data_IF_284931698693
#
_entry.id   IF_284931698693
#
_cell.length_a   1.000
_cell.length_b   1.000
_cell.length_c   1.000
_cell.angle_alpha   90.00
_cell.angle_beta   90.00
_cell.angle_gamma   90.00
#
_symmetry.space_group_name_H-M   'P 1'
#
loop_
_entity.id
_entity.type
_entity.pdbx_description
1 polymer ?
#
# COMPACT_ATOMS: atom_id res chain seq x y z
N UNK A 1 -35.52 17.09 -0.11
CA UNK A 1 -34.51 16.49 -1.60
C UNK A 1 -33.42 16.09 -0.64
N UNK A 2 -33.34 14.71 -1.46
CA UNK A 2 -32.57 14.10 -0.88
C UNK A 2 -30.71 14.28 -1.92
N UNK A 3 -29.71 14.79 -0.95
CA UNK A 3 -28.63 15.71 -1.47
C UNK A 3 -27.73 14.16 -1.18
N UNK A 4 -27.25 13.49 -2.25
CA UNK A 4 -26.24 12.11 -1.80
C UNK A 4 -24.76 13.40 -2.34
N UNK A 5 -23.94 12.36 -1.51
CA UNK A 5 -22.33 13.04 -1.72
C UNK A 5 -21.91 12.12 -3.21
N UNK A 6 -21.04 12.69 -3.43
CA UNK A 6 -20.52 12.75 -4.88
C UNK A 6 -20.02 10.98 -4.97
N UNK A 7 -19.93 10.24 -3.44
CA UNK A 7 -19.19 8.85 -3.69
C UNK A 7 -20.92 8.04 -3.46
N UNK A 8 -21.90 9.10 -3.03
CA UNK A 8 -23.03 7.81 -2.91
C UNK A 8 -23.72 7.78 -4.09
N UNK A 9 -23.51 9.08 -4.89
CA UNK A 9 -23.93 9.07 -6.47
C UNK A 9 -23.08 7.82 -6.89
N UNK A 10 -22.12 7.67 -7.30
CA UNK A 10 -21.43 6.78 -7.83
C UNK A 10 -21.48 5.40 -7.54
N UNK A 11 -21.65 5.14 -6.35
CA UNK A 11 -22.02 3.84 -5.50
C UNK A 11 -23.49 3.60 -6.02
N UNK A 12 -24.11 4.34 -5.82
CA UNK A 12 -25.56 4.33 -6.21
C UNK A 12 -25.92 3.48 -8.16
N UNK A 13 -25.02 4.60 -8.71
CA UNK A 13 -24.91 4.07 -10.23
C UNK A 13 -24.23 2.59 -10.29
N UNK A 14 -23.26 2.66 -9.99
CA UNK A 14 -22.52 0.90 -10.07
C UNK A 14 -23.82 0.06 -9.55
N UNK A 15 -24.65 0.28 -8.44
CA UNK A 15 -25.32 -0.60 -8.47
C UNK A 15 -26.23 -0.70 -8.96
N UNK A 16 -26.93 -0.11 -9.95
CA UNK A 16 -27.89 0.17 -10.85
C UNK A 16 -27.52 -0.57 -12.33
N UNK A 17 -25.91 -0.14 -12.30
CA UNK A 17 -25.04 -1.23 -13.60
C UNK A 17 -25.23 -2.69 -13.48
N UNK A 18 -24.45 -3.12 -12.08
CA UNK A 18 -25.08 -4.18 -11.13
C UNK A 18 -26.10 -5.16 -11.24
N UNK A 19 -27.40 -3.89 -11.42
CA UNK A 19 -28.94 -5.35 -11.10
C UNK A 19 -29.00 -5.86 -12.25
N UNK A 20 -28.53 -4.90 -13.73
CA UNK A 20 -28.42 -5.12 -14.92
C UNK A 20 -27.86 -7.24 -14.85
N UNK A 21 -26.81 -7.49 -13.71
CA UNK A 21 -26.18 -8.90 -14.09
C UNK A 21 -25.56 -8.60 -14.84
N UNK A 22 -24.57 -7.88 -15.42
CA UNK A 22 -23.62 -7.87 -16.50
C UNK A 22 -22.42 -8.88 -16.21
N UNK A 23 -22.23 -9.52 -17.06
CA UNK A 23 -20.91 -10.56 -17.22
C UNK A 23 -19.62 -9.98 -17.25
N UNK A 24 -19.79 -8.39 -17.60
CA UNK A 24 -18.68 -7.46 -18.41
C UNK A 24 -18.77 -6.31 -17.84
N UNK A 25 -18.41 -5.46 -16.96
CA UNK A 25 -18.32 -3.94 -16.54
C UNK A 25 -17.16 -3.41 -17.02
N UNK A 26 -17.30 -2.46 -17.62
CA UNK A 26 -16.79 -1.30 -18.07
C UNK A 26 -16.90 0.07 -17.41
N UNK A 27 -15.42 0.57 -16.94
CA UNK A 27 -15.92 1.92 -16.03
C UNK A 27 -14.62 2.56 -16.58
N UNK A 28 -15.47 3.73 -16.81
CA UNK A 28 -14.17 5.12 -16.84
C UNK A 28 -13.96 5.66 -15.65
N UNK A 29 -12.99 5.97 -15.36
CA UNK A 29 -12.58 6.32 -14.20
C UNK A 29 -13.75 6.68 -13.11
N UNK A 30 -14.07 5.54 -12.86
CA UNK A 30 -14.75 4.85 -11.71
C UNK A 30 -14.75 5.97 -10.18
N UNK A 31 -13.70 6.46 -9.71
CA UNK A 31 -13.31 6.89 -8.82
C UNK A 31 -12.87 8.59 -9.13
N UNK A 32 -13.40 9.04 -10.27
CA UNK A 32 -12.96 10.28 -10.60
C UNK A 32 -14.13 11.59 -9.44
N UNK A 33 -13.20 12.47 -9.25
CA UNK A 33 -13.97 13.67 -8.09
C UNK A 33 -14.03 12.82 -6.57
N UNK A 34 -13.85 11.48 -6.17
CA UNK A 34 -13.72 11.07 -4.93
C UNK A 34 -12.79 11.44 -4.20
N UNK A 35 -12.66 11.60 -2.71
CA UNK A 35 -11.91 11.34 -1.91
C UNK A 35 -11.21 9.88 -1.79
N UNK A 36 -10.21 9.10 -1.24
CA UNK A 36 -9.86 8.37 -1.47
C UNK A 36 -10.54 7.09 -0.38
N UNK A 37 -11.12 7.55 0.53
CA UNK A 37 -11.59 6.59 1.21
C UNK A 37 -12.66 6.12 0.51
N UNK A 38 -13.73 7.29 -0.28
CA UNK A 38 -14.75 6.73 -0.61
C UNK A 38 -14.25 6.11 -2.36
N UNK A 39 -13.03 6.19 -3.07
CA UNK A 39 -11.93 5.82 -3.70
C UNK A 39 -12.19 4.19 -3.98
N UNK A 40 -11.28 4.02 -2.09
CA UNK A 40 -10.91 2.36 -2.01
C UNK A 40 -12.19 1.73 -1.88
N UNK A 41 -13.51 2.43 -1.25
CA UNK A 41 -14.78 1.45 -1.09
C UNK A 41 -15.17 1.34 -2.59
N UNK A 42 -15.16 2.17 -3.58
CA UNK A 42 -15.57 1.64 -4.94
C UNK A 42 -14.85 0.61 -5.37
N UNK A 43 -13.50 0.53 -4.95
CA UNK A 43 -12.24 -0.81 -5.82
C UNK A 43 -12.49 -1.41 -4.56
N UNK A 44 -12.91 -1.84 -3.52
CA UNK A 44 -13.04 -3.49 -3.12
C UNK A 44 -14.90 -3.90 -3.18
N UNK A 45 -15.48 -2.93 -3.73
CA UNK A 45 -17.12 -3.40 -4.12
C UNK A 45 -16.58 -4.12 -5.82
N UNK A 46 -15.76 -3.22 -6.88
CA UNK A 46 -15.02 -3.97 -8.06
C UNK A 46 -14.39 -5.33 -7.69
N UNK A 47 -13.91 -5.14 -6.62
CA UNK A 47 -12.43 -6.25 -6.23
C UNK A 47 -13.65 -7.70 -6.01
N UNK A 48 -14.45 -7.54 -5.14
CA UNK A 48 -15.44 -8.51 -4.46
C UNK A 48 -16.23 -9.11 -5.77
N UNK A 49 -16.88 -8.00 -6.70
CA UNK A 49 -18.00 -8.42 -7.84
C UNK A 49 -16.74 -9.71 -8.99
N UNK A 50 -15.34 -9.14 -9.06
CA UNK A 50 -14.70 -10.14 -9.94
C UNK A 50 -14.14 -11.21 -9.14
N UNK A 51 -13.78 -11.36 -7.96
CA UNK A 51 -13.24 -12.35 -6.92
C UNK A 51 -14.38 -13.08 -7.20
N UNK A 52 -15.67 -13.06 -5.93
CA UNK A 52 -16.67 -13.83 -5.54
C UNK A 52 -17.84 -13.99 -6.56
N UNK A 53 -18.32 -13.12 -7.18
CA UNK A 53 -19.07 -13.19 -8.17
C UNK A 53 -19.21 -13.42 -9.58
N UNK A 54 -17.58 -13.59 -9.96
CA UNK A 54 -16.94 -14.41 -11.53
C UNK A 54 -17.00 -12.93 -12.54
N UNK A 55 -17.41 -11.48 -12.06
CA UNK A 55 -17.67 -10.76 -13.17
C UNK A 55 -16.14 -10.29 -13.44
N UNK A 56 -16.25 -10.11 -14.80
CA UNK A 56 -15.01 -9.36 -15.63
C UNK A 56 -15.27 -7.72 -15.66
N UNK A 57 -14.13 -7.06 -15.10
CA UNK A 57 -13.90 -5.90 -15.06
C UNK A 57 -12.96 -5.08 -15.65
N UNK A 58 -13.41 -4.23 -16.59
CA UNK A 58 -12.28 -3.66 -17.34
C UNK A 58 -12.80 -1.69 -16.65
N UNK A 59 -11.21 -1.64 -16.04
CA UNK A 59 -11.11 0.09 -15.88
C UNK A 59 -10.51 0.59 -16.41
N UNK A 60 -11.02 1.83 -16.99
CA UNK A 60 -9.76 3.09 -17.36
C UNK A 60 -9.60 3.88 -16.10
N UNK A 61 -8.34 4.08 -16.30
CA UNK A 61 -8.08 4.70 -15.22
C UNK A 61 -6.21 5.23 -14.96
N UNK A 62 -6.04 6.35 -14.73
CA UNK A 62 -4.58 6.52 -14.62
C UNK A 62 -4.10 6.87 -13.16
N UNK A 63 -4.70 6.56 -12.21
CA UNK A 63 -4.34 6.31 -10.75
C UNK A 63 -3.81 5.14 -10.55
N UNK A 64 -1.95 4.78 -10.77
CA UNK A 64 -1.29 3.69 -10.81
C UNK A 64 -1.44 3.28 -9.27
N UNK A 65 -1.63 3.55 -8.34
CA UNK A 65 -1.54 3.52 -7.48
C UNK A 65 -2.96 2.39 -7.26
N UNK A 66 -3.90 2.29 -7.24
CA UNK A 66 -5.46 1.33 -7.66
C UNK A 66 -4.96 0.66 -8.78
N UNK A 67 -4.17 0.66 -10.36
CA UNK A 67 -3.87 -0.20 -10.68
C UNK A 67 -2.92 -1.28 -9.99
N UNK A 68 -2.10 -0.93 -9.53
CA UNK A 68 -1.04 -1.38 -8.90
C UNK A 68 -1.75 -2.62 -7.98
N UNK A 69 -2.78 -2.05 -7.19
CA UNK A 69 -3.57 -2.84 -5.85
C UNK A 69 -5.09 -4.02 -6.40
N UNK A 70 -5.55 -3.54 -7.46
CA UNK A 70 -6.52 -4.20 -8.03
C UNK A 70 -6.56 -5.00 -9.49
N UNK A 71 -5.95 -3.90 -10.49
CA UNK A 71 -5.73 -4.66 -11.73
C UNK A 71 -5.00 -6.07 -11.89
N UNK A 72 -5.22 -7.40 -12.53
CA UNK A 72 -4.54 -8.28 -12.97
C UNK A 72 -3.43 -8.13 -13.94
N UNK A 73 -4.12 -7.03 -15.15
CA UNK A 73 -3.31 -7.13 -16.15
C UNK A 73 -3.57 -5.57 -16.67
N UNK A 74 -2.63 -4.89 -17.13
CA UNK A 74 -2.69 -3.31 -17.56
C UNK A 74 -2.08 -3.77 -18.75
N UNK A 75 -2.70 -2.87 -20.11
CA UNK A 75 -3.00 -2.57 -20.94
C UNK A 75 -2.59 -0.94 -21.40
N UNK A 76 -1.38 -0.90 -22.02
CA UNK A 76 -0.83 0.48 -22.64
C UNK A 76 -1.64 0.94 -23.89
N UNK A 77 -2.46 1.68 -24.17
CA UNK A 77 -3.19 2.74 -24.94
C UNK A 77 -1.98 3.45 -25.49
N UNK A 78 -1.83 3.92 -26.86
CA UNK A 78 -0.91 5.32 -27.39
C UNK A 78 -1.36 5.46 -28.86
N UNK A 79 -1.60 6.71 -28.97
CA UNK A 79 -1.67 6.87 -30.71
C UNK A 79 -3.46 5.96 -30.99
N UNK A 80 -4.15 5.69 -30.57
CA UNK A 80 -5.04 5.05 -30.92
C UNK A 80 -4.56 3.19 -31.55
N UNK A 81 -3.83 2.97 -30.80
CA UNK A 81 -3.17 1.87 -30.51
C UNK A 81 -2.52 1.31 -29.39
N UNK A 82 -2.83 -0.41 -28.92
CA UNK A 82 -2.61 -0.94 -28.46
C UNK A 82 -1.24 -1.53 -28.40
N UNK A 83 -0.21 -0.73 -27.40
CA UNK A 83 1.33 -1.23 -26.90
C UNK A 83 1.45 -2.16 -26.35
N UNK A 84 0.73 -2.75 -25.56
CA UNK A 84 1.05 -4.16 -25.22
C UNK A 84 0.00 -4.13 -24.04
N UNK A 85 -0.30 -5.63 -23.63
CA UNK A 85 -1.06 -6.24 -22.40
C UNK A 85 -0.05 -6.55 -21.67
N UNK A 86 -0.16 -6.69 -20.59
CA UNK A 86 1.02 -7.50 -19.65
C UNK A 86 0.57 -7.31 -18.24
N UNK A 87 0.87 -8.24 -17.46
CA UNK A 87 0.83 -8.63 -15.93
C UNK A 87 0.90 -7.46 -15.58
N UNK A 88 0.11 -6.74 -14.37
CA UNK A 88 0.48 -5.54 -13.92
C UNK A 88 1.93 -5.41 -13.29
N UNK A 89 2.41 -6.38 -12.42
CA UNK A 89 3.65 -6.09 -11.74
C UNK A 89 4.90 -5.84 -13.04
N UNK A 90 4.71 -6.61 -14.26
CA UNK A 90 5.21 -6.67 -15.56
C UNK A 90 5.30 -4.91 -16.12
N UNK A 91 4.30 -4.68 -16.14
CA UNK A 91 3.66 -3.21 -16.79
C UNK A 91 4.08 -1.97 -15.58
N UNK A 92 3.98 -1.99 -14.74
CA UNK A 92 4.58 -0.87 -13.56
C UNK A 92 5.86 -0.96 -13.76
N UNK A 93 6.68 -2.03 -14.18
CA UNK A 93 8.25 -1.97 -14.09
C UNK A 93 8.81 -1.28 -15.66
N UNK A 94 7.95 -0.98 -16.41
CA UNK A 94 8.12 -0.54 -17.71
C UNK A 94 7.96 1.22 -17.21
N UNK A 95 8.74 1.57 -16.56
CA UNK A 95 8.68 3.19 -15.82
C UNK A 95 8.83 4.54 -16.72
N UNK A 96 10.31 3.83 -17.90
CA UNK A 96 10.44 5.05 -18.69
C UNK A 96 9.23 4.85 -19.98
N UNK A 97 8.52 3.79 -20.50
CA UNK A 97 7.53 3.33 -21.28
C UNK A 97 6.79 4.33 -21.01
N UNK A 98 6.21 4.09 -19.64
CA UNK A 98 4.79 4.79 -18.71
C UNK A 98 5.29 6.18 -18.95
N UNK A 99 6.20 6.91 -18.26
CA UNK A 99 6.75 8.28 -17.86
C UNK A 99 6.56 8.77 -19.63
N UNK A 100 7.42 8.29 -20.52
CA UNK A 100 6.99 8.82 -22.07
C UNK A 100 5.61 8.77 -22.58
N UNK A 101 4.61 8.31 -22.09
CA UNK A 101 3.22 8.36 -22.13
C UNK A 101 2.58 9.32 -21.13
N UNK A 102 2.86 10.11 -20.48
CA UNK A 102 2.80 10.72 -18.96
C UNK A 102 1.84 9.87 -18.15
N UNK A 103 1.96 8.55 -17.69
CA UNK A 103 1.51 7.54 -16.45
C UNK A 103 2.59 7.43 -15.86
N UNK A 104 2.35 7.90 -14.35
CA UNK A 104 3.64 7.80 -13.57
C UNK A 104 3.26 6.69 -12.63
N UNK A 105 4.28 5.51 -12.75
CA UNK A 105 4.12 4.23 -11.86
C UNK A 105 3.96 5.07 -10.40
N UNK A 106 3.76 4.15 -9.64
CA UNK A 106 3.61 4.41 -7.91
C UNK A 106 4.93 5.42 -7.42
N UNK A 107 4.85 5.90 -6.58
CA UNK A 107 6.17 6.44 -6.29
C UNK A 107 7.34 5.47 -5.49
N UNK A 108 6.90 4.51 -4.66
CA UNK A 108 7.80 3.50 -4.50
C UNK A 108 8.57 3.02 -5.69
N UNK A 109 8.02 2.78 -6.88
CA UNK A 109 8.35 1.79 -8.24
C UNK A 109 9.38 2.76 -8.80
N UNK A 110 9.05 4.33 -8.74
CA UNK A 110 9.75 5.53 -9.58
C UNK A 110 11.05 5.64 -8.41
N UNK A 111 11.19 5.40 -6.92
CA UNK A 111 12.40 6.22 -6.83
C UNK A 111 13.37 4.33 -6.80
N UNK A 112 12.48 3.42 -6.21
CA UNK A 112 13.40 2.48 -6.63
C UNK A 112 14.51 2.21 -7.99
N UNK A 113 13.27 2.44 -9.21
CA UNK A 113 13.88 2.86 -10.74
C UNK A 113 14.93 4.31 -10.66
N UNK A 114 15.02 5.15 -9.86
CA UNK A 114 15.94 5.89 -10.21
C UNK A 114 17.12 5.76 -9.32
N UNK A 115 17.02 5.03 -8.28
CA UNK A 115 18.55 4.11 -7.40
C UNK A 115 18.92 2.85 -8.26
N UNK A 116 18.05 2.50 -8.97
CA UNK A 116 18.64 1.41 -10.18
C UNK A 116 20.02 2.08 -10.94
N UNK A 117 18.80 3.59 -11.95
CA UNK A 117 19.74 4.07 -12.59
C UNK A 117 21.32 4.57 -11.75
N UNK A 118 21.12 4.88 -10.73
CA UNK A 118 22.62 5.22 -10.04
C UNK A 118 23.22 4.39 -9.68
N UNK A 119 23.13 2.59 -10.23
CA UNK A 119 23.76 1.42 -9.47
C UNK A 119 23.67 1.66 -8.01
N UNK A 120 22.78 2.16 -7.44
CA UNK A 120 22.12 2.04 -5.71
C UNK A 120 21.40 0.92 -5.87
N UNK A 121 20.79 0.23 -6.56
CA UNK A 121 19.46 -0.85 -6.33
C UNK A 121 19.84 -1.54 -7.48
N UNK A 122 20.08 -3.38 -6.93
CA UNK A 122 20.57 -4.27 -7.43
C UNK A 122 19.92 -4.64 -8.92
N UNK A 123 20.64 -4.78 -9.71
CA UNK A 123 20.19 -4.67 -11.32
C UNK A 123 19.65 -6.46 -11.45
N UNK A 124 18.57 -7.10 -12.19
CA UNK A 124 17.55 -7.62 -12.15
C UNK A 124 16.45 -8.19 -11.08
N UNK A 125 16.75 -7.31 -9.85
CA UNK A 125 15.94 -7.51 -9.19
C UNK A 125 14.02 -6.85 -9.57
N UNK A 126 13.09 -7.22 -8.78
CA UNK A 126 11.89 -6.68 -9.69
C UNK A 126 11.32 -4.98 -9.04
N UNK A 127 11.23 -4.52 -9.21
CA UNK A 127 11.07 -3.00 -8.55
C UNK A 127 9.77 -3.05 -8.16
N UNK A 128 9.89 -2.58 -6.25
CA UNK A 128 8.32 -2.23 -5.35
C UNK A 128 7.51 -1.57 -6.56
N UNK A 129 5.82 -2.91 -6.12
CA UNK A 129 4.74 -1.53 -6.92
C UNK A 129 3.70 -1.92 -5.58
N UNK A 130 3.40 -0.95 -5.62
CA UNK A 130 2.22 -0.22 -4.82
C UNK A 130 0.98 -1.23 -3.42
N UNK A 131 1.28 -3.03 -4.29
CA UNK A 131 0.02 -3.43 -3.56
C UNK A 131 0.30 -3.59 -2.21
N UNK A 132 -1.07 -3.15 -1.27
CA UNK A 132 -0.67 -3.51 -0.07
C UNK A 132 -1.11 -4.93 0.44
N UNK A 133 -0.52 -5.85 -0.29
CA UNK A 133 -0.56 -6.89 0.36
C UNK A 133 1.07 -7.93 0.60
N UNK A 134 1.06 -8.45 1.64
CA UNK A 134 2.15 -9.11 2.59
C UNK A 134 3.67 -9.25 1.34
N UNK A 135 3.42 -9.47 -0.06
CA UNK A 135 4.55 -9.45 -0.77
C UNK A 135 5.00 -7.97 -0.95
N UNK A 136 4.49 -7.16 -1.47
CA UNK A 136 5.12 -5.81 -1.56
C UNK A 136 5.94 -5.21 -0.26
N UNK A 137 5.33 -5.22 0.82
CA UNK A 137 5.62 -5.29 1.89
C UNK A 137 7.05 -5.97 2.57
N UNK A 138 7.30 -7.34 1.95
CA UNK A 138 8.58 -7.66 2.06
C UNK A 138 9.58 -7.57 0.76
N UNK A 139 9.40 -6.57 -0.52
CA UNK A 139 9.85 -6.34 -1.31
C UNK A 139 10.35 -4.84 -0.83
N UNK A 140 9.60 -3.81 -0.58
CA UNK A 140 9.90 -2.67 0.06
C UNK A 140 10.54 -2.71 1.55
N UNK A 141 10.80 -3.73 2.25
CA UNK A 141 11.54 -4.01 3.31
C UNK A 141 12.63 -4.66 2.87
N UNK A 142 12.70 -5.14 1.77
CA UNK A 142 14.06 -6.00 1.13
C UNK A 142 15.11 -4.42 0.56
N UNK A 143 14.27 -3.71 -0.34
CA UNK A 143 14.94 -2.36 -0.98
C UNK A 143 15.10 -1.73 -0.08
N UNK A 144 14.51 -1.27 1.46
CA UNK A 144 15.04 -0.32 2.26
C UNK A 144 16.40 -0.87 3.21
N UNK A 145 16.37 -2.26 3.26
CA UNK A 145 17.65 -3.51 3.66
C UNK A 145 18.67 -2.83 2.51
N UNK A 146 18.76 -3.04 1.61
CA UNK A 146 19.57 -3.11 0.71
C UNK A 146 20.23 -1.94 0.35
N UNK A 147 19.03 -0.66 0.88
CA UNK A 147 19.53 0.76 0.75
C UNK A 147 20.08 0.79 2.40
N UNK A 148 19.87 0.23 3.55
CA UNK A 148 20.79 0.88 4.78
C UNK A 148 22.10 0.99 4.32
N UNK A 149 22.83 0.18 3.37
CA UNK A 149 24.10 0.63 3.50
C UNK A 149 24.71 1.91 2.45
N UNK A 150 23.90 2.15 2.02
CA UNK A 150 23.66 3.36 0.72
C UNK A 150 23.76 4.91 0.92
N UNK A 151 22.51 4.41 1.98
CA UNK A 151 21.56 5.95 2.26
C UNK A 151 22.35 6.20 3.88
N UNK A 152 22.52 7.38 4.12
CA UNK A 152 22.57 7.84 5.74
C UNK A 152 21.56 8.30 6.53
N UNK A 153 20.12 8.52 5.52
CA UNK A 153 19.24 8.90 6.40
C UNK A 153 17.66 8.34 5.71
N UNK A 154 17.19 7.31 5.61
CA UNK A 154 15.95 7.12 5.36
C UNK A 154 14.52 7.76 6.60
N UNK A 155 13.33 8.32 5.85
CA UNK A 155 12.24 9.22 6.79
C UNK A 155 11.30 8.37 6.07
N UNK A 156 10.63 7.34 6.82
CA UNK A 156 9.66 6.40 5.85
C UNK A 156 8.14 7.40 7.07
N UNK A 157 7.25 7.66 6.19
CA UNK A 157 5.10 7.77 6.22
C UNK A 157 4.45 7.03 6.12
N UNK A 158 4.74 6.08 7.37
CA UNK A 158 3.79 4.77 6.94
C UNK A 158 2.56 4.80 7.69
N UNK A 159 1.18 3.80 7.73
CA UNK A 159 0.12 3.41 8.39
C UNK A 159 0.72 2.11 8.87
N UNK A 160 1.08 1.02 8.22
CA UNK A 160 1.61 -0.27 8.46
C UNK A 160 2.55 -0.05 10.13
N UNK A 161 2.45 -0.47 10.79
CA UNK A 161 3.05 -0.58 12.19
C UNK A 161 3.95 -1.84 12.41
N UNK A 162 3.92 -2.62 11.67
CA UNK A 162 4.78 -3.89 11.53
C UNK A 162 5.56 -3.65 10.72
N UNK A 163 5.95 -2.96 9.67
CA UNK A 163 7.21 -2.04 8.90
C UNK A 163 8.05 -1.19 10.00
N UNK A 164 7.16 -0.20 10.59
CA UNK A 164 7.31 0.55 11.58
C UNK A 164 8.47 -0.33 13.02
N UNK A 165 8.11 -1.54 13.30
CA UNK A 165 8.72 -2.13 14.40
C UNK A 165 10.16 -2.92 13.80
N UNK A 166 9.70 -3.60 12.46
CA UNK A 166 10.57 -3.99 11.99
C UNK A 166 12.26 -3.17 11.68
N UNK A 167 11.59 -2.35 11.20
CA UNK A 167 12.66 -1.17 10.33
C UNK A 167 13.22 0.26 10.75
N UNK A 168 11.99 0.87 11.68
CA UNK A 168 12.26 2.23 12.25
C UNK A 168 13.25 2.17 13.65
N UNK A 169 14.35 2.76 13.63
CA UNK A 169 15.44 3.53 14.77
C UNK A 169 14.58 4.57 15.58
N UNK A 170 13.76 5.15 14.91
CA UNK A 170 13.39 6.42 16.06
C UNK A 170 12.01 6.28 14.68
N UNK A 171 11.12 6.82 15.51
CA UNK A 171 9.58 6.91 15.59
C UNK A 171 9.78 8.65 15.50
N UNK A 172 8.88 8.77 14.65
CA UNK A 172 8.27 10.50 15.19
C UNK A 172 6.37 10.42 14.89
N UNK A 173 5.95 10.25 16.04
CA UNK A 173 4.59 10.74 15.72
C UNK A 173 3.73 12.08 15.93
N UNK A 174 2.96 12.27 14.90
CA UNK A 174 2.36 13.37 14.72
C UNK A 174 0.83 13.39 14.58
N UNK A 175 0.95 14.58 15.46
CA UNK A 175 -1.31 14.53 16.40
C UNK A 175 -1.22 16.22 15.88
N UNK A 176 -2.49 16.55 14.98
CA UNK A 176 -2.82 18.26 14.97
C UNK A 176 -1.53 18.92 14.92
N UNK A 177 -0.98 18.39 13.72
CA UNK A 177 0.50 19.17 12.90
C UNK A 177 1.47 20.06 14.46
N UNK A 178 1.52 18.95 15.44
CA UNK A 178 2.63 19.23 16.30
C UNK A 178 3.13 17.40 16.56
N UNK A 179 4.35 17.13 17.02
CA UNK A 179 5.19 16.18 17.22
C UNK A 179 4.85 15.52 18.68
N UNK A 180 3.64 14.45 18.59
CA UNK A 180 4.02 14.36 20.36
C UNK A 180 4.52 13.49 20.56
N UNK A 181 5.26 12.72 19.85
CA UNK A 181 6.24 11.83 20.42
C UNK A 181 7.57 11.70 19.21
N UNK A 182 8.14 11.55 19.65
CA UNK A 182 10.13 11.61 18.95
C UNK A 182 10.61 10.68 19.97
N UNK A 183 11.28 9.09 19.66
CA UNK A 183 12.07 8.31 20.25
C UNK A 183 12.54 7.26 19.04
N UNK A 184 13.15 6.43 20.08
CA UNK A 184 13.12 4.69 19.88
C UNK A 184 12.00 3.67 19.82
N UNK A 185 11.90 2.83 19.11
CA UNK A 185 10.73 2.39 18.85
C UNK A 185 10.01 1.56 20.44
N UNK A 186 11.22 1.55 21.35
CA UNK A 186 10.53 0.68 22.45
C UNK A 186 9.96 2.07 23.53
N UNK A 187 10.16 3.06 23.67
CA UNK A 187 9.87 4.17 24.11
C UNK A 187 8.70 5.04 23.83
N UNK A 188 8.25 5.07 22.26
CA UNK A 188 7.21 5.53 21.44
C UNK A 188 5.83 4.40 21.91
N UNK A 189 6.16 3.35 22.00
CA UNK A 189 5.66 1.80 21.65
C UNK A 189 4.44 1.67 23.07
N UNK A 190 5.84 2.01 24.50
CA UNK A 190 5.76 1.92 25.69
C UNK A 190 5.00 3.36 26.28
N UNK A 191 4.99 4.23 25.79
CA UNK A 191 3.87 5.28 26.25
C UNK A 191 2.66 5.35 26.10
N UNK A 192 1.39 4.83 27.02
CA UNK A 192 0.16 4.50 26.42
C UNK A 192 -0.61 6.04 26.84
N UNK A 193 -0.10 7.26 26.84
CA UNK A 193 -0.62 8.22 26.40
C UNK A 193 -0.18 8.33 24.48
N UNK A 194 0.82 8.17 24.84
CA UNK A 194 1.11 8.16 22.63
C UNK A 194 0.19 7.33 21.91
N UNK A 195 0.19 6.03 22.46
CA UNK A 195 -0.97 4.97 22.15
C UNK A 195 -1.93 5.25 22.08
N UNK A 196 -3.06 5.56 22.66
CA UNK A 196 -3.82 6.46 22.94
C UNK A 196 -4.29 7.86 22.01
N UNK A 197 -3.25 8.70 21.97
CA UNK A 197 -3.57 10.00 21.50
C UNK A 197 -4.32 9.94 19.15
N UNK A 198 -3.27 8.68 19.37
CA UNK A 198 -2.87 8.37 17.41
C UNK A 198 -3.72 7.38 17.08
N UNK A 199 -4.29 6.32 18.09
CA UNK A 199 -4.55 5.13 17.68
C UNK A 199 -3.17 4.32 16.83
N UNK A 200 -2.16 4.67 17.29
CA UNK A 200 -0.92 3.68 16.84
C UNK A 200 -1.14 2.38 18.05
N UNK A 201 -1.17 1.43 17.19
CA UNK A 201 -1.26 -0.02 17.78
C UNK A 201 -0.04 -0.82 18.05
N UNK A 202 0.69 -1.54 18.59
CA UNK A 202 1.23 -2.24 18.38
C UNK A 202 0.92 -3.66 17.59
N UNK A 203 2.20 -4.42 17.10
CA UNK A 203 1.39 -6.14 16.35
C UNK A 203 0.58 -6.63 17.76
N UNK A 204 0.00 -7.46 17.38
CA UNK A 204 -0.74 -8.74 18.31
C UNK A 204 0.55 -9.32 19.39
N UNK A 205 1.07 -9.57 18.53
CA UNK A 205 2.58 -10.66 18.97
C UNK A 205 3.07 -9.89 20.17
N UNK A 206 3.19 -8.41 21.22
CA UNK A 206 3.37 -7.64 21.24
C UNK A 206 2.44 -7.42 22.71
N UNK A 207 1.31 -7.76 22.22
CA UNK A 207 -0.13 -7.63 23.66
C UNK A 207 0.16 -8.82 24.15
N UNK A 208 0.47 -9.95 23.64
CA UNK A 208 0.54 -11.11 23.86
C UNK A 208 1.95 -11.44 24.62
N UNK A 209 3.13 -10.82 24.25
CA UNK A 209 4.46 -11.16 25.01
C UNK A 209 3.97 -10.28 26.54
N UNK A 210 3.45 -8.97 26.59
CA UNK A 210 2.97 -8.14 27.76
C UNK A 210 2.06 -8.85 28.21
N UNK A 211 1.43 -9.83 28.41
CA UNK A 211 0.59 -10.48 29.08
C UNK A 211 1.17 -12.04 29.77
N UNK A 212 2.35 -12.30 29.09
CA UNK A 212 2.90 -13.10 29.35
C UNK A 212 4.17 -12.44 30.40
N UNK A 213 4.73 -11.58 30.11
CA UNK A 213 5.80 -10.82 31.20
C UNK A 213 5.81 -9.40 30.36
N UNK A 214 5.07 -8.23 31.57
CA UNK A 214 4.97 -6.55 31.64
C UNK A 214 6.37 -6.05 30.99
N UNK A 215 7.28 -6.47 30.95
CA UNK A 215 8.78 -6.59 30.41
C UNK A 215 8.93 -6.95 29.07
N UNK A 216 8.13 -7.93 28.68
CA UNK A 216 8.14 -8.16 27.29
C UNK A 216 7.98 -7.39 25.94
N UNK A 217 9.25 -6.78 25.41
CA UNK A 217 9.40 -6.07 24.11
C UNK A 217 9.40 -6.91 23.41
N UNK A 218 8.31 -7.53 22.71
CA UNK A 218 8.71 -8.58 21.13
C UNK A 218 7.45 -7.99 20.44
N UNK A 219 8.72 -7.48 18.75
CA UNK A 219 7.67 -7.24 17.90
C UNK A 219 7.48 -8.40 16.86
N UNK A 220 8.15 -9.33 16.75
CA UNK A 220 7.64 -10.47 15.44
C UNK A 220 7.42 -11.72 16.52
N UNK A 221 7.28 -12.44 15.70
CA UNK A 221 7.25 -13.89 16.09
C UNK A 221 8.49 -14.69 16.87
N UNK A 222 9.53 -14.56 15.88
CA UNK A 222 10.67 -14.83 16.43
C UNK A 222 11.24 -14.46 17.87
N UNK A 223 11.05 -13.00 18.01
CA UNK A 223 11.36 -12.19 18.83
C UNK A 223 10.52 -13.15 20.58
N UNK A 224 9.48 -13.15 20.15
CA UNK A 224 9.01 -13.95 21.26
C UNK A 224 9.06 -15.59 21.16
N UNK A 225 9.37 -16.07 20.03
CA UNK A 225 10.09 -17.51 20.29
C UNK A 225 11.44 -17.41 21.05
N UNK A 226 12.11 -16.86 20.84
CA UNK A 226 13.12 -16.56 20.98
C UNK A 226 13.08 -16.45 22.25
N UNK A 227 12.45 -15.43 23.14
CA UNK A 227 12.35 -15.31 24.82
C UNK A 227 11.41 -16.32 25.80
N UNK A 228 10.27 -17.25 25.09
CA UNK A 228 9.53 -18.12 25.79
C UNK A 228 9.54 -19.83 25.16
N UNK A 229 10.52 -19.77 24.40
CA UNK A 229 10.79 -21.26 23.69
C UNK A 229 12.03 -21.98 24.65
N UNK A 230 13.11 -20.80 25.59
CA UNK A 230 13.71 -21.63 26.46
C UNK A 230 13.22 -21.97 27.64
N UNK A 231 12.55 -22.77 28.08
CA UNK A 231 12.25 -23.46 28.84
C UNK A 231 11.66 -24.80 29.39
#
# INVERSE_FOLDING_TARGET
>A
MWQLSGGQTHLLALAGAVSLQPDILILDEPIAQLDPVHADRIYEVLRELNEHHGKTIIVIEHHTEYIADYCKHVMLMKDDQMCWMLPTAEALQRVEELEACNIFPPQVTQAAHRLRQQGKFPNGRVLPTANLDIATRREILTVLEEMKDIIQTAVIATHDMQLVCQWAERIIVLCGGRVVADGPRDEVFSDREVTRLVCIRPPEIFTMAQALDEQALCYTVQEFLDRFQEG
#
